data_IF_288135795615
#
_entry.id   IF_288135795615
#
_cell.length_a   1.000
_cell.length_b   1.000
_cell.length_c   1.000
_cell.angle_alpha   90.00
_cell.angle_beta   90.00
_cell.angle_gamma   90.00
#
_symmetry.space_group_name_H-M   'P 1'
#
loop_
_entity.id
_entity.type
_entity.pdbx_description
1 polymer ?
#
# COMPACT_ATOMS: atom_id res chain seq x y z
N UNK A 1 -1.22 2.18 -5.79
CA UNK A 1 -1.93 0.71 -5.41
C UNK A 1 -2.73 0.35 -6.71
N UNK A 2 -3.69 1.00 -7.22
CA UNK A 2 -4.56 0.45 -8.44
C UNK A 2 -3.65 0.74 -9.66
N UNK A 3 -2.99 1.65 -10.28
CA UNK A 3 -1.89 1.39 -11.24
C UNK A 3 -1.28 0.16 -11.04
N UNK A 4 -0.61 -0.19 -10.11
CA UNK A 4 0.42 -1.27 -9.89
C UNK A 4 -0.55 -2.94 -10.17
N UNK A 5 -1.72 -2.99 -9.64
CA UNK A 5 -2.66 -3.72 -9.50
C UNK A 5 -3.00 -4.06 -10.95
N UNK A 6 -3.64 -2.64 -11.94
CA UNK A 6 -3.74 -2.55 -13.70
C UNK A 6 -2.30 -3.40 -14.04
N UNK A 7 -1.46 -2.98 -13.66
CA UNK A 7 -0.18 -3.43 -14.10
C UNK A 7 -0.23 -4.81 -14.19
N UNK A 8 -0.31 -5.69 -12.77
CA UNK A 8 -0.23 -6.87 -12.52
C UNK A 8 -0.85 -7.84 -13.42
N UNK A 9 -2.35 -7.38 -13.57
CA UNK A 9 -3.75 -7.61 -14.62
C UNK A 9 -3.17 -8.12 -15.72
N UNK A 10 -2.44 -6.81 -16.23
CA UNK A 10 -1.92 -6.52 -17.42
C UNK A 10 -0.61 -7.20 -18.08
N UNK A 11 0.07 -7.55 -17.17
CA UNK A 11 1.47 -8.59 -17.17
C UNK A 11 0.80 -10.60 -16.87
N UNK A 12 0.04 -10.45 -16.10
CA UNK A 12 -0.75 -11.78 -15.91
C UNK A 12 -1.45 -12.23 -16.94
N UNK A 13 -2.41 -11.50 -17.62
CA UNK A 13 -3.26 -11.72 -18.90
C UNK A 13 -2.14 -11.97 -20.42
N UNK A 14 -1.07 -11.31 -20.48
CA UNK A 14 -0.78 -11.59 -21.26
C UNK A 14 0.80 -12.72 -21.40
N UNK A 15 0.64 -13.03 -19.94
CA UNK A 15 1.03 -14.50 -19.48
C UNK A 15 0.46 -15.28 -19.92
N UNK A 16 -0.65 -15.09 -19.58
CA UNK A 16 -1.69 -16.18 -19.93
C UNK A 16 -2.15 -16.45 -21.47
N UNK A 17 -1.94 -15.13 -22.41
CA UNK A 17 -2.21 -15.43 -23.49
C UNK A 17 -0.76 -15.75 -24.54
N UNK A 18 0.63 -16.10 -23.70
CA UNK A 18 1.83 -16.26 -24.45
C UNK A 18 1.83 -17.46 -24.05
N UNK A 19 1.27 -18.77 -23.31
CA UNK A 19 2.03 -19.77 -22.92
C UNK A 19 1.36 -20.81 -23.10
N UNK A 20 1.60 -21.62 -24.11
CA UNK A 20 1.28 -22.76 -24.75
C UNK A 20 1.12 -23.80 -23.44
N UNK A 21 0.14 -25.13 -22.97
CA UNK A 21 -0.05 -26.11 -22.33
C UNK A 21 1.36 -25.85 -21.63
N UNK A 22 2.59 -26.13 -22.22
CA UNK A 22 3.94 -27.03 -21.63
C UNK A 22 4.05 -26.10 -19.62
N UNK A 23 4.68 -27.14 -19.55
CA UNK A 23 4.96 -26.93 -17.80
C UNK A 23 5.89 -26.03 -17.64
N UNK A 24 5.50 -24.70 -17.39
CA UNK A 24 6.65 -23.49 -17.08
C UNK A 24 6.49 -23.91 -15.52
N UNK A 25 7.58 -23.68 -14.50
CA UNK A 25 8.12 -23.26 -13.12
C UNK A 25 7.24 -22.09 -12.90
N UNK A 26 5.84 -22.51 -12.22
CA UNK A 26 4.97 -21.18 -11.75
C UNK A 26 6.19 -20.29 -11.14
N UNK A 27 7.13 -20.60 -10.16
CA UNK A 27 7.58 -19.78 -9.36
C UNK A 27 8.58 -18.80 -10.27
N UNK A 28 9.32 -19.35 -11.27
CA UNK A 28 10.27 -18.81 -12.23
C UNK A 28 8.89 -17.59 -13.04
N UNK A 29 8.01 -18.08 -13.14
CA UNK A 29 6.88 -17.20 -13.90
C UNK A 29 6.58 -15.72 -12.79
N UNK A 30 6.26 -15.77 -11.93
CA UNK A 30 5.71 -15.02 -11.16
C UNK A 30 7.06 -14.40 -10.64
N UNK A 31 7.91 -15.06 -10.68
CA UNK A 31 9.13 -14.24 -9.98
C UNK A 31 9.69 -13.03 -11.25
N UNK A 32 9.42 -13.69 -12.43
CA UNK A 32 9.39 -12.69 -13.81
C UNK A 32 8.76 -11.52 -13.50
N UNK A 33 7.74 -11.60 -13.47
CA UNK A 33 6.12 -10.95 -13.31
C UNK A 33 6.97 -10.10 -12.41
N UNK A 34 7.39 -10.27 -10.98
CA UNK A 34 7.36 -9.47 -9.98
C UNK A 34 8.29 -8.48 -10.31
N UNK A 35 9.51 -8.82 -10.98
CA UNK A 35 10.61 -8.49 -10.91
C UNK A 35 10.20 -7.11 -12.25
N UNK A 36 9.87 -7.35 -13.53
CA UNK A 36 9.28 -6.63 -14.25
C UNK A 36 8.48 -5.53 -13.79
N UNK A 37 7.30 -5.42 -12.97
CA UNK A 37 6.66 -4.32 -12.22
C UNK A 37 7.61 -3.94 -10.93
N UNK A 38 8.48 -4.79 -10.64
CA UNK A 38 9.57 -3.29 -9.38
C UNK A 38 10.41 -2.73 -10.60
N UNK A 39 10.78 -3.15 -11.43
CA UNK A 39 11.91 -2.41 -12.54
C UNK A 39 11.44 -1.27 -12.90
N UNK A 40 10.03 -1.05 -13.76
CA UNK A 40 9.50 -0.56 -13.90
C UNK A 40 8.80 0.33 -13.03
N UNK A 41 8.41 -0.05 -11.87
CA UNK A 41 8.31 0.96 -10.87
C UNK A 41 9.47 1.63 -10.65
N UNK A 42 10.68 1.33 -10.21
CA UNK A 42 11.85 2.23 -9.96
C UNK A 42 11.83 3.19 -10.90
N UNK A 43 12.00 2.70 -12.29
CA UNK A 43 12.26 4.05 -13.27
C UNK A 43 11.11 4.93 -13.12
N UNK A 44 9.70 4.72 -13.32
CA UNK A 44 8.93 5.55 -12.84
C UNK A 44 9.11 6.31 -11.63
N UNK A 45 9.01 6.12 -10.44
CA UNK A 45 9.51 6.58 -9.03
C UNK A 45 11.44 7.75 -9.61
N UNK A 46 12.17 7.04 -10.26
CA UNK A 46 12.86 7.93 -10.58
C UNK A 46 12.55 9.30 -11.43
N UNK A 47 11.77 9.14 -12.50
CA UNK A 47 11.40 9.98 -12.97
C UNK A 47 10.00 10.90 -12.73
N UNK A 48 9.35 10.16 -11.46
CA UNK A 48 8.24 11.20 -10.82
C UNK A 48 9.26 11.99 -10.30
N UNK A 49 10.40 11.92 -9.34
CA UNK A 49 11.43 12.21 -8.99
C UNK A 49 12.06 13.35 -9.33
N UNK A 50 12.30 13.48 -10.02
CA UNK A 50 13.17 14.21 -10.94
C UNK A 50 11.89 15.57 -11.15
N UNK A 51 10.81 15.12 -11.94
CA UNK A 51 9.65 16.40 -12.22
C UNK A 51 9.28 16.97 -10.80
N UNK A 52 9.12 15.98 -9.44
CA UNK A 52 9.38 16.93 -8.07
C UNK A 52 10.23 17.79 -8.21
N UNK A 53 11.06 17.69 -8.02
CA UNK A 53 12.39 18.61 -8.03
C UNK A 53 12.24 19.75 -9.31
N UNK A 54 12.09 19.63 -10.20
CA UNK A 54 11.75 20.59 -11.01
C UNK A 54 10.44 21.72 -10.65
N UNK A 55 9.61 21.02 -9.92
CA UNK A 55 8.71 21.89 -9.10
C UNK A 55 8.95 22.46 -7.96
N UNK A 56 10.49 22.20 -7.74
CA UNK A 56 10.64 23.32 -6.12
C UNK A 56 10.64 21.89 -5.35
N UNK A 57 10.59 20.94 -5.28
CA UNK A 57 10.23 19.42 -3.92
C UNK A 57 11.81 19.64 -3.51
N UNK A 58 11.62 19.97 -1.70
CA UNK A 58 12.80 20.46 -0.82
C UNK A 58 13.40 19.03 -0.02
N UNK A 59 13.03 17.92 -0.40
CA UNK A 59 12.53 16.63 0.45
C UNK A 59 11.39 16.13 1.19
N UNK A 60 10.80 17.48 1.44
CA UNK A 60 9.76 17.40 2.54
C UNK A 60 8.35 16.92 1.45
N UNK A 61 7.71 16.61 2.21
CA UNK A 61 6.50 16.13 1.21
C UNK A 61 4.99 17.49 1.68
N UNK A 62 4.50 18.12 1.22
CA UNK A 62 3.89 18.95 1.85
C UNK A 62 2.72 18.43 2.69
N UNK A 63 2.69 18.74 3.64
CA UNK A 63 1.47 18.10 5.02
C UNK A 63 -0.14 18.33 4.47
N UNK A 64 -0.19 16.86 3.39
CA UNK A 64 -1.61 17.47 2.20
C UNK A 64 -2.87 17.01 2.99
N UNK A 65 -2.66 17.12 4.40
CA UNK A 65 -3.82 17.08 5.36
C UNK A 65 -3.45 17.88 6.48
N UNK A 66 -3.45 18.46 7.47
CA UNK A 66 -3.59 18.98 8.76
C UNK A 66 -4.77 17.91 9.00
N UNK A 67 -4.30 17.13 10.13
CA UNK A 67 -5.09 16.55 10.55
C UNK A 67 -6.12 16.66 11.45
N UNK A 68 -6.90 17.03 11.30
CA UNK A 68 -7.79 18.19 12.52
C UNK A 68 -8.53 17.17 13.27
N UNK A 69 -8.17 17.06 14.38
CA UNK A 69 -8.85 15.94 15.22
C UNK A 69 -10.05 15.83 15.27
N UNK A 70 -10.60 15.11 14.39
CA UNK A 70 -12.72 15.44 14.96
C UNK A 70 -12.95 14.19 16.01
N UNK A 71 -14.19 15.11 16.09
CA UNK A 71 -14.93 14.71 17.09
C UNK A 71 -15.26 13.01 17.55
N UNK A 72 -14.89 12.28 16.27
CA UNK A 72 -15.10 10.68 15.80
C UNK A 72 -13.93 10.32 16.74
N UNK A 73 -12.43 10.65 16.82
CA UNK A 73 -11.67 10.12 17.20
C UNK A 73 -11.68 10.20 18.67
N UNK A 74 -11.94 11.04 19.27
CA UNK A 74 -12.48 11.67 20.23
C UNK A 74 -13.46 10.47 21.12
N UNK A 75 -14.78 10.19 20.56
CA UNK A 75 -15.61 9.42 20.96
C UNK A 75 -15.04 8.16 20.52
N UNK A 76 -14.34 7.49 19.60
CA UNK A 76 -13.54 6.32 19.71
C UNK A 76 -13.06 5.91 20.42
N UNK A 77 -11.69 7.32 21.60
CA UNK A 77 -10.57 7.13 22.37
C UNK A 77 -11.51 7.02 23.56
N UNK A 78 -12.53 7.83 23.60
CA UNK A 78 -13.32 7.52 25.24
C UNK A 78 -14.18 6.31 25.04
N UNK A 79 -14.62 5.40 24.23
CA UNK A 79 -15.21 4.58 23.85
C UNK A 79 -14.29 3.48 24.87
N UNK A 80 -13.51 3.22 23.93
CA UNK A 80 -12.53 2.45 24.21
C UNK A 80 -11.19 2.54 25.61
N UNK A 81 -11.57 3.63 26.48
CA UNK A 81 -11.13 3.99 27.77
C UNK A 81 -12.29 3.67 28.85
N UNK A 82 -13.68 3.50 28.42
CA UNK A 82 -14.75 2.96 29.45
C UNK A 82 -14.67 0.85 29.11
N UNK A 83 -14.47 0.62 27.83
CA UNK A 83 -14.34 -1.08 27.64
C UNK A 83 -13.40 -1.34 28.69
N UNK A 84 -12.04 -0.47 28.50
CA UNK A 84 -10.75 -1.05 29.56
C UNK A 84 -10.91 -0.91 30.60
N UNK A 85 -11.50 0.49 31.19
CA UNK A 85 -11.69 0.41 32.48
C UNK A 85 -12.86 -0.59 33.20
N UNK A 86 -13.98 -1.12 32.49
CA UNK A 86 -15.08 -2.14 32.85
C UNK A 86 -14.30 -3.48 32.94
N UNK A 87 -13.54 -3.63 32.11
CA UNK A 87 -12.74 -5.36 31.96
C UNK A 87 -12.03 -5.13 33.28
N UNK A 88 -11.34 -3.96 33.92
CA UNK A 88 -9.95 -4.10 34.80
C UNK A 88 -10.98 -4.27 36.21
N UNK A 89 -12.10 -3.63 35.94
CA UNK A 89 -12.92 -3.26 36.97
C UNK A 89 -13.34 -5.09 37.42
N UNK A 90 -14.03 -5.44 36.56
CA UNK A 90 -14.67 -7.15 36.65
C UNK A 90 -13.21 -8.21 36.81
N UNK A 91 -12.23 -8.26 36.22
CA UNK A 91 -11.08 -8.68 36.71
C UNK A 91 -10.34 -8.23 37.91
N UNK A 92 -10.97 -7.71 38.71
CA UNK A 92 -10.41 -6.96 40.15
C UNK A 92 -11.46 -7.91 41.18
N UNK A 93 -12.58 -7.82 40.36
CA UNK A 93 -13.65 -8.16 41.30
C UNK A 93 -14.09 -9.95 41.82
N UNK A 94 -12.79 -10.09 40.64
CA UNK A 94 -13.20 -12.26 41.13
C UNK A 94 -12.22 -12.55 41.63
#
# INVERSE_FOLDING_TARGET
IFVFIDELHRSMRAYKSRTPIRRISRVKVYGSIAAGILLRSMDRSDYIYKAMLSRGFVGEFPDGNSNRLKWIDLTAVIFFLIVVVTARILLWNI
#
